data_IF_174511911624
#
_entry.id   IF_174511911624
#
_cell.length_a   1.000
_cell.length_b   1.000
_cell.length_c   1.000
_cell.angle_alpha   90.00
_cell.angle_beta   90.00
_cell.angle_gamma   90.00
#
_symmetry.space_group_name_H-M   'P 1'
#
loop_
_entity.id
_entity.type
_entity.pdbx_description
1 polymer ?
#
# COMPACT_ATOMS: atom_id res chain seq x y z
N UNK A 1 -39.37 50.66 4.70
CA UNK A 1 -39.44 50.24 3.77
C UNK A 1 -38.12 49.73 3.79
N UNK A 2 -38.16 48.46 4.23
CA UNK A 2 -38.49 47.08 3.95
C UNK A 2 -37.99 46.49 2.83
N UNK A 3 -36.61 45.43 3.32
CA UNK A 3 -35.94 44.78 2.95
C UNK A 3 -36.77 43.03 2.38
N UNK A 4 -36.85 42.62 1.46
CA UNK A 4 -37.30 41.76 0.80
C UNK A 4 -36.66 40.30 1.24
N UNK A 5 -36.70 39.45 1.52
CA UNK A 5 -36.14 38.36 1.32
C UNK A 5 -36.87 37.54 0.86
N UNK A 6 -36.08 36.18 -0.33
CA UNK A 6 -36.80 35.91 -1.32
C UNK A 6 -36.70 34.11 -0.68
N UNK A 7 -37.58 33.42 -0.37
CA UNK A 7 -37.10 31.80 0.25
C UNK A 7 -37.55 31.78 -1.38
N UNK A 8 -36.89 29.80 -1.35
CA UNK A 8 -37.16 29.28 -2.68
C UNK A 8 -36.94 28.13 -2.04
N UNK A 9 -38.29 26.98 -2.45
CA UNK A 9 -38.31 26.04 -1.41
C UNK A 9 -37.67 24.55 -2.68
N UNK A 10 -36.58 23.70 -1.90
CA UNK A 10 -35.72 22.39 -3.03
C UNK A 10 -35.50 21.38 -1.84
N UNK A 11 -36.13 21.03 -0.29
CA UNK A 11 -35.41 20.34 0.04
C UNK A 11 -36.83 19.14 0.66
N UNK A 12 -38.19 19.34 -0.31
CA UNK A 12 -38.95 18.58 -0.03
C UNK A 12 -38.87 16.95 -0.55
N UNK A 13 -37.77 16.52 -1.47
CA UNK A 13 -37.85 15.71 -2.81
C UNK A 13 -36.92 14.46 -1.84
N UNK A 14 -35.88 14.75 -1.24
CA UNK A 14 -34.65 14.16 -0.96
C UNK A 14 -35.07 13.06 0.19
N UNK A 15 -36.28 13.35 1.14
CA UNK A 15 -37.10 12.66 2.46
C UNK A 15 -37.65 11.59 1.93
N UNK A 16 -38.64 12.11 0.91
CA UNK A 16 -39.58 10.70 0.43
C UNK A 16 -38.54 9.56 -0.13
N UNK A 17 -37.52 9.76 -0.80
CA UNK A 17 -36.99 8.30 -1.60
C UNK A 17 -36.34 7.85 -0.39
N UNK A 18 -35.59 8.34 0.67
CA UNK A 18 -34.85 7.79 1.59
C UNK A 18 -35.59 6.75 2.51
N UNK A 19 -37.04 7.16 2.57
CA UNK A 19 -37.72 6.53 3.18
C UNK A 19 -38.58 5.24 2.26
N UNK A 20 -38.31 5.63 1.70
CA UNK A 20 -39.36 4.03 0.47
C UNK A 20 -38.50 2.92 0.66
N UNK A 21 -36.47 3.30 0.43
CA UNK A 21 -36.23 2.28 0.74
C UNK A 21 -35.49 1.55 2.24
N UNK A 22 -35.58 2.66 2.97
CA UNK A 22 -35.75 2.08 4.54
C UNK A 22 -37.21 1.27 5.17
N UNK A 23 -38.64 1.66 4.38
CA UNK A 23 -39.54 0.57 4.57
C UNK A 23 -39.34 -0.76 3.87
N UNK A 24 -38.79 -0.93 2.59
CA UNK A 24 -38.79 -2.13 1.85
C UNK A 24 -37.92 -3.45 2.65
N UNK A 25 -36.58 -2.78 3.60
CA UNK A 25 -35.38 -3.33 4.10
C UNK A 25 -35.81 -3.62 5.46
N UNK A 26 -36.99 -2.95 5.91
CA UNK A 26 -37.87 -3.20 7.08
C UNK A 26 -38.48 -4.38 7.33
N UNK A 27 -39.28 -4.13 5.94
CA UNK A 27 -40.25 -5.21 6.37
C UNK A 27 -39.86 -7.15 5.94
N UNK A 28 -38.47 -7.22 5.63
CA UNK A 28 -37.84 -8.40 5.78
C UNK A 28 -36.76 -9.28 6.31
N UNK A 29 -36.22 -7.61 7.50
CA UNK A 29 -34.89 -8.41 8.39
C UNK A 29 -35.30 -7.26 9.26
N UNK A 30 -36.28 -7.31 10.59
CA UNK A 30 -35.91 -6.30 11.15
C UNK A 30 -34.93 -5.96 12.72
N UNK A 31 -33.77 -7.28 12.19
CA UNK A 31 -32.87 -7.59 13.06
C UNK A 31 -31.75 -6.67 12.07
N UNK A 32 -31.36 -6.42 11.41
CA UNK A 32 -30.54 -6.71 10.28
C UNK A 32 -30.18 -4.61 10.09
N UNK A 33 -31.46 -3.65 10.15
CA UNK A 33 -31.23 -2.39 9.99
C UNK A 33 -30.69 -1.66 11.09
N UNK A 34 -30.93 -1.95 12.34
CA UNK A 34 -30.03 -1.60 13.47
C UNK A 34 -28.60 -1.83 13.73
N UNK A 35 -28.03 -2.64 12.67
CA UNK A 35 -26.62 -3.31 12.72
C UNK A 35 -25.86 -2.07 11.24
N UNK A 36 -26.81 -2.00 10.44
CA UNK A 36 -25.97 -1.03 9.31
C UNK A 36 -26.04 0.06 9.49
N UNK A 37 -27.20 0.77 10.53
CA UNK A 37 -26.93 2.41 10.83
C UNK A 37 -26.26 2.56 11.78
N UNK A 38 -25.67 1.89 12.85
CA UNK A 38 -25.01 2.07 13.42
C UNK A 38 -23.09 1.85 12.59
N UNK A 39 -22.91 1.36 12.42
CA UNK A 39 -22.12 1.13 11.06
C UNK A 39 -21.49 2.56 10.21
N UNK A 40 -22.34 2.90 10.05
CA UNK A 40 -22.59 4.27 8.95
C UNK A 40 -22.13 5.38 9.71
N UNK A 41 -22.39 5.62 10.88
CA UNK A 41 -22.64 6.74 12.06
C UNK A 41 -21.22 6.64 13.01
N UNK A 42 -20.76 5.55 13.43
CA UNK A 42 -19.48 5.25 14.44
C UNK A 42 -19.00 6.09 13.08
N UNK A 43 -18.79 5.58 12.24
CA UNK A 43 -17.81 6.28 10.75
C UNK A 43 -17.26 7.73 11.07
N UNK A 44 -18.37 8.40 11.23
CA UNK A 44 -18.42 9.80 11.11
C UNK A 44 -17.91 10.64 12.16
N UNK A 45 -18.56 9.45 13.19
CA UNK A 45 -17.78 10.32 14.61
C UNK A 45 -16.62 10.09 15.18
N UNK A 46 -15.22 9.13 14.84
CA UNK A 46 -14.09 8.82 14.82
C UNK A 46 -13.14 9.40 14.00
N UNK A 47 -13.50 9.60 12.71
CA UNK A 47 -12.72 10.59 11.45
C UNK A 47 -13.12 12.30 11.85
N UNK A 48 -14.04 12.47 12.20
CA UNK A 48 -14.18 13.72 12.56
C UNK A 48 -12.97 14.12 13.84
N UNK A 49 -12.78 13.80 14.73
CA UNK A 49 -12.28 13.88 15.56
C UNK A 49 -10.65 13.77 15.99
N UNK A 50 -10.09 13.58 14.94
CA UNK A 50 -8.85 13.17 14.83
C UNK A 50 -8.09 13.77 13.28
N UNK A 51 -8.70 14.64 12.88
CA UNK A 51 -8.52 15.48 11.23
C UNK A 51 -9.24 17.17 11.19
N UNK A 52 -8.55 18.02 12.12
CA UNK A 52 -8.41 19.36 11.39
C UNK A 52 -7.94 20.32 12.56
N UNK A 53 -7.62 21.16 12.28
CA UNK A 53 -5.92 21.68 11.50
C UNK A 53 -4.70 21.72 12.03
N UNK A 54 -3.76 21.55 10.66
CA UNK A 54 -2.00 21.64 11.32
C UNK A 54 -2.15 23.47 11.27
N UNK A 55 -2.58 24.25 12.02
CA UNK A 55 -2.20 25.39 11.90
C UNK A 55 -0.61 25.40 11.64
N UNK A 56 -0.37 26.43 10.43
CA UNK A 56 0.82 26.66 9.97
C UNK A 56 1.52 28.11 11.06
N UNK A 57 2.13 27.67 11.62
CA UNK A 57 2.89 28.83 12.68
C UNK A 57 3.89 29.27 12.14
N UNK A 58 3.98 30.18 11.04
CA UNK A 58 5.40 30.94 10.28
C UNK A 58 5.61 31.86 11.30
N UNK A 59 6.56 31.39 12.60
CA UNK A 59 7.74 32.58 12.74
C UNK A 59 8.92 31.84 13.09
N UNK A 60 10.51 32.06 12.47
CA UNK A 60 11.25 32.07 12.22
C UNK A 60 12.19 33.10 11.51
N UNK A 61 12.54 34.31 12.33
CA UNK A 61 13.38 35.49 12.07
C UNK A 61 14.83 35.03 12.46
N UNK A 62 15.40 34.31 11.39
CA UNK A 62 17.00 33.64 11.63
C UNK A 62 17.52 35.26 10.97
N UNK A 63 18.90 35.21 11.79
CA UNK A 63 20.08 36.42 11.28
C UNK A 63 20.80 34.85 10.19
N UNK A 64 21.08 35.59 9.37
CA UNK A 64 22.17 35.62 8.11
C UNK A 64 23.51 35.75 8.51
N UNK A 65 24.21 34.22 8.72
CA UNK A 65 25.70 34.51 9.13
C UNK A 65 26.15 33.38 7.77
N UNK A 66 26.74 34.24 7.27
CA UNK A 66 27.53 33.99 6.10
C UNK A 66 28.31 32.68 5.96
N UNK A 67 28.15 31.61 5.10
CA UNK A 67 28.77 30.40 5.21
C UNK A 67 30.01 30.56 3.88
N UNK A 68 30.89 30.33 4.12
CA UNK A 68 32.37 30.25 2.89
C UNK A 68 31.90 29.20 2.20
N UNK A 69 31.81 29.24 0.35
CA UNK A 69 31.47 28.32 -0.54
C UNK A 69 32.77 26.93 -0.18
N UNK A 70 32.55 25.99 0.21
CA UNK A 70 33.32 24.66 -0.13
C UNK A 70 32.69 24.30 -1.21
N UNK A 71 33.94 23.89 -1.93
CA UNK A 71 33.79 23.22 -3.51
C UNK A 71 33.19 22.12 -3.59
N UNK A 72 32.14 21.93 -4.03
CA UNK A 72 31.11 20.24 -4.33
C UNK A 72 32.28 19.89 -5.33
N UNK A 73 32.39 18.56 -5.07
CA UNK A 73 32.68 17.67 -6.54
C UNK A 73 31.33 17.38 -7.58
N UNK A 74 31.92 17.84 -8.72
CA UNK A 74 31.26 18.06 -9.78
C UNK A 74 30.14 16.22 -10.14
N UNK A 75 28.77 17.01 -9.41
CA UNK A 75 27.91 15.69 -9.72
C UNK A 75 27.17 16.10 -11.04
N UNK A 76 27.03 15.17 -11.62
CA UNK A 76 26.49 14.94 -13.25
C UNK A 76 24.96 15.61 -12.91
N UNK A 77 24.57 16.73 -13.11
CA UNK A 77 23.09 17.30 -13.56
C UNK A 77 22.35 16.41 -14.21
N UNK A 78 21.35 15.95 -13.72
CA UNK A 78 20.08 15.31 -14.25
C UNK A 78 19.54 16.40 -14.56
N UNK A 79 19.71 16.29 -16.34
CA UNK A 79 18.78 17.77 -16.87
C UNK A 79 17.09 17.77 -16.31
N UNK A 80 16.75 18.98 -16.18
CA UNK A 80 15.14 19.39 -15.82
C UNK A 80 14.59 19.14 -16.84
N UNK A 81 13.28 18.02 -16.76
CA UNK A 81 12.42 17.24 -17.91
C UNK A 81 12.08 18.55 -18.60
N UNK A 82 11.91 18.45 -19.81
CA UNK A 82 11.09 19.37 -20.91
C UNK A 82 9.60 19.75 -20.63
N UNK A 83 9.26 20.40 -20.29
CA UNK A 83 7.78 20.51 -20.31
C UNK A 83 6.82 20.07 -21.29
N UNK A 84 6.32 18.95 -21.29
CA UNK A 84 5.35 18.47 -22.15
C UNK A 84 4.50 19.42 -23.11
N UNK A 85 5.09 19.45 -24.30
CA UNK A 85 4.15 20.60 -25.45
C UNK A 85 3.47 20.95 -25.33
N UNK A 86 2.55 21.64 -24.67
CA UNK A 86 1.12 22.01 -23.99
C UNK A 86 0.57 22.93 -25.66
N UNK A 87 0.40 21.17 -26.42
CA UNK A 87 -0.13 20.54 -27.38
C UNK A 87 -2.22 21.12 -26.43
N UNK A 88 -2.85 21.57 -27.56
CA UNK A 88 -4.14 22.43 -27.28
C UNK A 88 -5.01 20.92 -27.05
N UNK A 89 -4.80 19.65 -26.54
CA UNK A 89 -5.34 18.66 -25.94
C UNK A 89 -5.26 18.78 -24.01
N UNK A 90 -6.62 18.77 -23.72
CA UNK A 90 -6.98 19.01 -22.24
C UNK A 90 -6.34 17.44 -21.73
N UNK A 91 -5.27 17.40 -20.80
CA UNK A 91 -5.17 16.24 -20.22
C UNK A 91 -5.98 15.68 -19.23
N UNK A 92 -6.82 16.31 -19.17
CA UNK A 92 -8.43 15.72 -18.10
C UNK A 92 -9.30 14.93 -19.04
N UNK A 93 -9.15 15.20 -20.39
CA UNK A 93 -10.12 14.83 -21.49
C UNK A 93 -10.58 13.44 -21.03
N UNK A 94 -9.04 12.37 -21.25
CA UNK A 94 -9.24 11.19 -21.14
C UNK A 94 -8.57 10.48 -20.38
N UNK A 95 -8.65 9.10 -19.64
CA UNK A 95 -7.13 8.53 -19.07
C UNK A 95 -5.99 8.33 -19.62
N UNK A 96 -6.32 8.07 -20.99
CA UNK A 96 -5.14 7.96 -21.80
C UNK A 96 -4.43 9.10 -22.04
N UNK A 97 -5.33 10.23 -22.06
CA UNK A 97 -4.45 11.58 -22.12
C UNK A 97 -3.51 11.94 -20.77
N UNK A 98 -4.73 11.68 -19.84
CA UNK A 98 -3.86 12.13 -18.65
C UNK A 98 -2.71 11.41 -18.24
N UNK A 99 -2.87 9.84 -18.31
CA UNK A 99 -1.71 8.91 -18.50
C UNK A 99 -0.17 9.43 -18.97
N UNK A 100 -0.43 9.83 -20.29
CA UNK A 100 0.20 9.83 -21.76
C UNK A 100 1.07 11.41 -20.76
N UNK A 101 -0.12 12.35 -20.36
CA UNK A 101 0.68 13.59 -19.61
C UNK A 101 1.63 12.87 -18.18
N UNK A 102 1.11 11.95 -17.38
CA UNK A 102 1.77 11.85 -16.16
C UNK A 102 3.05 10.89 -15.94
N UNK A 103 3.21 9.98 -17.18
CA UNK A 103 3.85 9.16 -17.19
C UNK A 103 5.21 9.78 -17.14
N UNK A 104 5.68 10.51 -17.98
CA UNK A 104 7.07 11.39 -17.82
C UNK A 104 7.35 11.87 -16.58
N UNK A 105 6.51 12.48 -15.54
CA UNK A 105 6.75 12.54 -14.62
C UNK A 105 6.89 11.79 -13.74
N UNK A 106 6.32 10.44 -13.78
CA UNK A 106 6.17 9.09 -12.72
C UNK A 106 8.13 8.61 -13.35
N UNK A 107 8.24 8.23 -14.53
CA UNK A 107 9.49 7.57 -15.11
C UNK A 107 10.60 8.49 -14.40
N UNK A 108 10.84 9.65 -14.52
CA UNK A 108 11.93 10.78 -13.75
C UNK A 108 11.65 10.62 -12.26
N UNK A 109 10.73 10.42 -11.96
CA UNK A 109 10.74 10.05 -9.96
C UNK A 109 11.06 8.73 -9.90
N UNK A 110 10.56 7.83 -10.48
CA UNK A 110 11.24 6.25 -10.15
C UNK A 110 12.22 5.68 -10.77
N UNK A 111 12.21 5.90 -11.65
CA UNK A 111 13.44 5.23 -12.97
C UNK A 111 14.26 5.91 -13.09
N UNK A 112 14.17 7.22 -12.99
CA UNK A 112 15.53 8.20 -13.14
C UNK A 112 16.67 7.65 -12.46
N UNK A 113 18.11 7.36 -13.05
CA UNK A 113 19.25 7.19 -11.94
C UNK A 113 19.25 8.76 -10.95
N UNK A 114 19.82 8.31 -9.91
CA UNK A 114 19.54 9.55 -8.87
C UNK A 114 21.11 8.66 -8.11
N UNK A 115 21.98 9.75 -7.86
CA UNK A 115 23.30 9.69 -7.18
C UNK A 115 22.87 9.60 -5.65
N UNK A 116 21.58 9.91 -4.84
CA UNK A 116 21.19 9.88 -3.92
C UNK A 116 19.85 9.33 -3.48
N UNK A 117 20.23 7.58 -3.27
CA UNK A 117 19.26 6.65 -2.91
C UNK A 117 18.20 7.22 -2.04
N UNK A 118 18.41 8.03 -1.06
CA UNK A 118 17.43 8.44 -0.21
C UNK A 118 16.11 9.65 -0.76
N UNK A 119 16.57 9.99 -2.34
CA UNK A 119 16.20 11.09 -2.22
C UNK A 119 15.44 10.71 -4.30
N UNK A 120 14.54 11.14 -4.16
CA UNK A 120 13.84 11.25 -5.60
C UNK A 120 14.57 12.27 -6.44
N UNK A 121 14.91 12.52 -8.05
CA UNK A 121 14.91 13.24 -8.62
C UNK A 121 13.71 14.44 -8.54
N UNK A 122 14.13 15.73 -8.43
CA UNK A 122 13.67 16.78 -8.15
C UNK A 122 12.70 16.91 -9.88
N UNK A 123 10.79 17.40 -9.36
CA UNK A 123 10.32 17.99 -10.68
C UNK A 123 9.87 19.28 -10.51
N UNK A 124 10.62 19.75 -11.70
CA UNK A 124 9.82 21.48 -11.79
C UNK A 124 8.53 21.74 -11.33
N UNK A 125 8.34 22.91 -10.61
CA UNK A 125 7.27 23.26 -10.12
C UNK A 125 5.99 23.20 -11.06
N UNK A 126 6.29 24.03 -12.19
CA UNK A 126 5.33 24.45 -13.28
C UNK A 126 4.25 22.53 -13.50
N UNK A 127 5.83 21.78 -13.63
CA UNK A 127 4.98 20.41 -14.20
C UNK A 127 4.56 19.84 -13.12
N UNK A 128 4.72 19.97 -11.81
CA UNK A 128 4.08 19.32 -11.04
C UNK A 128 2.80 20.00 -10.82
N UNK A 129 2.62 21.64 -10.90
CA UNK A 129 1.24 21.71 -10.34
C UNK A 129 0.02 21.49 -11.55
N UNK A 130 0.66 21.66 -13.26
CA UNK A 130 0.32 20.75 -14.14
C UNK A 130 -0.02 19.46 -13.96
N UNK A 131 0.06 18.44 -13.79
CA UNK A 131 0.28 17.15 -13.15
C UNK A 131 -0.90 17.16 -12.26
N UNK A 132 -0.92 18.04 -10.75
CA UNK A 132 -2.04 18.09 -9.81
C UNK A 132 -3.71 18.62 -10.45
N UNK A 133 -3.03 19.58 -11.13
CA UNK A 133 -4.53 20.22 -12.27
C UNK A 133 -4.88 18.89 -13.09
N UNK A 134 -4.26 18.87 -14.11
CA UNK A 134 -4.84 17.23 -14.15
C UNK A 134 -5.62 16.40 -13.79
N UNK A 135 -5.09 16.10 -12.57
CA UNK A 135 -5.44 14.95 -12.15
C UNK A 135 -6.77 15.18 -11.94
N UNK A 136 -6.90 16.54 -10.53
CA UNK A 136 -8.01 17.15 -10.11
C UNK A 136 -9.05 17.33 -11.08
N UNK A 137 -8.75 17.94 -12.55
CA UNK A 137 -9.84 18.25 -13.23
C UNK A 137 -10.23 16.67 -13.60
N UNK A 138 -9.52 15.84 -14.11
CA UNK A 138 -9.93 14.85 -14.75
C UNK A 138 -10.70 13.54 -12.98
N UNK A 139 -10.68 13.53 -12.34
CA UNK A 139 -11.24 13.25 -11.07
C UNK A 139 -12.43 14.56 -10.94
N UNK A 140 -12.95 15.38 -10.99
CA UNK A 140 -13.89 16.02 -11.10
C UNK A 140 -15.02 16.45 -12.29
N UNK A 141 -13.84 16.36 -13.23
CA UNK A 141 -15.14 16.59 -14.77
C UNK A 141 -15.58 15.83 -14.84
N UNK A 142 -15.10 14.45 -14.56
CA UNK A 142 -15.94 13.60 -14.85
C UNK A 142 -17.60 13.48 -14.17
N UNK A 143 -17.27 13.88 -12.84
CA UNK A 143 -18.35 13.72 -11.38
C UNK A 143 -19.45 14.96 -12.07
N UNK A 144 -19.11 16.06 -13.35
CA UNK A 144 -19.96 16.54 -13.53
C UNK A 144 -20.58 16.01 -15.08
N UNK A 145 -20.34 15.65 -15.92
CA UNK A 145 -21.30 14.58 -17.12
C UNK A 145 -22.11 13.96 -16.62
N UNK A 146 -22.31 13.56 -15.42
CA UNK A 146 -23.41 12.72 -15.22
C UNK A 146 -24.52 13.30 -14.38
N UNK A 147 -24.68 14.52 -14.41
CA UNK A 147 -25.27 15.20 -13.35
C UNK A 147 -26.48 15.64 -14.61
N UNK A 148 -26.50 15.21 -15.70
CA UNK A 148 -27.56 15.56 -17.30
C UNK A 148 -28.36 14.59 -16.51
N UNK A 149 -29.65 15.47 -16.32
CA UNK A 149 -30.89 14.39 -15.97
C UNK A 149 -30.84 13.07 -17.01
N UNK A 150 -31.01 11.95 -16.58
CA UNK A 150 -31.17 10.84 -17.36
C UNK A 150 -32.71 10.80 -17.23
N UNK A 151 -33.11 11.02 -18.63
CA UNK A 151 -34.35 10.49 -19.36
C UNK A 151 -35.27 9.44 -19.02
N UNK A 152 -36.08 9.84 -17.98
CA UNK A 152 -36.49 8.98 -17.00
C UNK A 152 -37.01 7.13 -17.18
N UNK A 153 -35.74 6.19 -16.62
CA UNK A 153 -35.96 5.00 -16.12
C UNK A 153 -35.50 4.69 -14.70
N UNK A 154 -35.99 4.81 -13.62
CA UNK A 154 -35.60 4.06 -12.12
C UNK A 154 -35.05 3.20 -11.53
N UNK A 155 -33.73 2.86 -11.72
CA UNK A 155 -32.97 1.64 -10.93
C UNK A 155 -31.74 2.09 -10.90
N UNK A 156 -30.89 2.29 -9.65
CA UNK A 156 -29.66 2.40 -9.48
C UNK A 156 -28.65 3.56 -9.03
N UNK A 157 -27.91 3.34 -7.78
CA UNK A 157 -27.66 4.70 -7.55
C UNK A 157 -26.12 5.47 -7.74
N UNK A 158 -26.44 6.74 -7.92
CA UNK A 158 -25.41 7.90 -8.15
C UNK A 158 -24.06 7.87 -7.82
N UNK A 159 -23.52 6.78 -6.68
CA UNK A 159 -22.44 6.97 -5.90
C UNK A 159 -21.28 6.12 -7.20
N UNK A 160 -21.96 5.16 -7.64
CA UNK A 160 -21.30 4.12 -8.09
C UNK A 160 -20.04 4.53 -9.17
N UNK A 161 -20.51 5.72 -10.27
CA UNK A 161 -20.04 6.02 -11.13
C UNK A 161 -18.36 6.65 -11.18
N UNK A 162 -18.96 8.01 -10.25
CA UNK A 162 -17.82 8.35 -9.84
C UNK A 162 -16.68 7.45 -8.79
N UNK A 163 -16.97 6.75 -8.79
CA UNK A 163 -15.84 5.70 -8.26
C UNK A 163 -14.90 4.82 -9.56
N UNK A 164 -15.58 4.84 -10.89
CA UNK A 164 -15.25 4.10 -11.58
C UNK A 164 -13.92 4.55 -12.29
N UNK A 165 -14.27 6.13 -12.59
CA UNK A 165 -13.12 6.74 -13.40
C UNK A 165 -11.68 7.12 -11.98
N UNK A 166 -11.85 7.58 -10.92
CA UNK A 166 -10.93 7.44 -10.01
C UNK A 166 -10.01 5.89 -9.59
N UNK A 167 -10.89 4.55 -9.83
CA UNK A 167 -10.62 3.25 -10.11
C UNK A 167 -9.76 3.40 -11.11
N UNK A 168 -10.28 3.76 -12.47
CA UNK A 168 -9.29 3.13 -13.27
C UNK A 168 -7.70 3.67 -13.47
N UNK A 169 -7.76 4.85 -13.06
CA UNK A 169 -6.38 5.62 -12.74
C UNK A 169 -5.22 4.99 -11.63
N UNK A 170 -6.24 4.72 -10.37
CA UNK A 170 -5.10 3.62 -9.28
C UNK A 170 -4.96 2.32 -9.74
N UNK A 171 -5.74 1.79 -11.05
CA UNK A 171 -5.52 0.40 -11.37
C UNK A 171 -4.49 0.60 -12.73
N UNK A 172 -4.53 2.03 -13.16
CA UNK A 172 -3.05 2.33 -14.07
C UNK A 172 -2.13 2.82 -13.80
N UNK A 173 -2.45 2.94 -12.48
CA UNK A 173 -0.81 3.29 -10.95
C UNK A 173 -0.77 1.97 -10.89
N UNK A 174 -1.49 0.79 -10.49
CA UNK A 174 -1.19 -0.57 -9.91
C UNK A 174 -0.18 -1.25 -11.04
N UNK A 175 -0.76 -1.23 -12.05
CA UNK A 175 -0.08 -1.60 -13.71
C UNK A 175 1.32 -1.46 -13.78
N UNK A 176 1.51 0.15 -13.73
CA UNK A 176 3.00 0.94 -13.71
C UNK A 176 3.54 0.20 -12.37
N UNK A 177 3.46 0.62 -11.62
CA UNK A 177 4.16 0.37 -10.40
C UNK A 177 4.91 -1.49 -10.52
N UNK A 178 3.83 -2.47 -10.99
CA UNK A 178 4.06 -3.72 -11.33
C UNK A 178 5.20 -3.54 -12.71
N UNK A 179 4.90 -3.28 -13.82
CA UNK A 179 5.91 -3.00 -14.45
C UNK A 179 6.98 -3.00 -14.00
N UNK A 180 7.39 -1.33 -13.74
CA UNK A 180 8.32 -0.76 -13.22
C UNK A 180 9.05 -1.71 -12.07
N UNK A 181 8.63 -2.71 -11.53
CA UNK A 181 8.86 -3.53 -10.48
C UNK A 181 9.93 -4.92 -10.86
N UNK A 182 8.94 -5.14 -12.21
CA UNK A 182 9.14 -6.50 -12.93
C UNK A 182 10.91 -6.40 -13.70
N UNK A 183 11.11 -4.42 -14.58
CA UNK A 183 11.97 -4.39 -15.21
C UNK A 183 13.19 -4.25 -14.14
N UNK A 184 13.37 -3.97 -12.77
CA UNK A 184 13.89 -4.01 -11.74
C UNK A 184 14.40 -5.52 -11.26
N UNK A 185 13.61 -6.36 -11.67
CA UNK A 185 13.27 -7.98 -11.38
C UNK A 185 14.99 -8.29 -12.35
N UNK A 186 14.35 -8.37 -13.65
CA UNK A 186 15.04 -8.68 -14.78
C UNK A 186 16.70 -7.88 -14.89
N UNK A 187 16.66 -6.82 -13.98
CA UNK A 187 17.99 -6.54 -14.01
C UNK A 187 18.96 -6.79 -12.74
N UNK A 188 18.10 -7.72 -11.82
CA UNK A 188 18.92 -8.19 -10.86
C UNK A 188 20.20 -9.23 -11.33
N UNK A 189 21.05 -8.85 -10.56
CA UNK A 189 22.13 -9.62 -10.86
C UNK A 189 22.24 -10.97 -10.17
N UNK A 190 23.08 -12.26 -10.22
CA UNK A 190 22.84 -13.42 -9.56
C UNK A 190 23.36 -13.06 -8.08
N UNK A 191 23.34 -14.40 -7.21
CA UNK A 191 23.37 -14.66 -6.24
C UNK A 191 24.54 -13.79 -5.59
N UNK A 192 25.42 -14.00 -5.36
CA UNK A 192 26.53 -13.55 -4.35
C UNK A 192 26.51 -11.61 -4.32
N UNK A 193 25.98 -10.68 -5.85
CA UNK A 193 25.60 -8.98 -5.23
C UNK A 193 24.23 -8.87 -5.48
N UNK A 194 23.83 -9.93 -5.47
CA UNK A 194 22.11 -9.46 -5.16
C UNK A 194 21.70 -8.97 -4.01
N UNK A 195 22.46 -8.89 -2.23
CA UNK A 195 21.81 -7.85 -1.35
C UNK A 195 22.25 -6.46 -1.65
N UNK A 196 23.51 -6.36 -2.30
CA UNK A 196 24.25 -5.09 -2.61
C UNK A 196 23.51 -4.45 -3.72
N UNK A 197 22.49 -4.97 -4.89
CA UNK A 197 21.94 -4.72 -5.55
C UNK A 197 20.26 -4.47 -5.30
N UNK A 198 20.06 -4.96 -4.23
CA UNK A 198 18.71 -5.20 -3.92
C UNK A 198 18.35 -3.64 -2.38
N UNK A 199 19.22 -3.58 -1.63
CA UNK A 199 19.20 -2.32 -0.63
C UNK A 199 19.16 -0.96 -1.34
N UNK A 200 20.01 -0.57 -2.50
CA UNK A 200 19.76 0.90 -2.85
C UNK A 200 18.71 0.70 -3.90
N UNK A 201 18.69 -0.50 -5.27
CA UNK A 201 17.53 -0.41 -5.98
C UNK A 201 15.87 -0.07 -5.37
N UNK A 202 15.55 -0.67 -3.67
CA UNK A 202 14.59 -0.24 -3.12
C UNK A 202 15.16 0.95 -2.64
N UNK A 203 15.73 1.24 -1.92
CA UNK A 203 15.91 2.60 -1.52
C UNK A 203 15.22 4.04 -2.22
N UNK A 204 15.79 3.72 -4.06
CA UNK A 204 15.67 4.33 -4.58
C UNK A 204 14.05 4.62 -5.17
N UNK A 205 13.66 3.07 -5.26
CA UNK A 205 12.27 2.97 -5.68
C UNK A 205 11.25 3.32 -4.70
N UNK A 206 11.79 3.22 -3.07
CA UNK A 206 10.86 3.97 -1.78
C UNK A 206 10.81 5.47 -2.22
N UNK A 207 12.28 5.98 -2.49
CA UNK A 207 11.87 7.47 -2.57
C UNK A 207 10.95 7.97 -3.77
N UNK A 208 11.20 7.10 -4.89
CA UNK A 208 10.48 7.62 -5.79
C UNK A 208 9.30 7.40 -6.09
N UNK A 209 8.36 6.26 -5.47
CA UNK A 209 6.71 5.92 -4.31
C UNK A 209 6.64 7.40 -3.52
N UNK A 210 7.25 7.59 -2.80
CA UNK A 210 7.06 8.62 -1.67
C UNK A 210 6.82 9.86 -2.53
N UNK A 211 7.68 9.97 -3.84
CA UNK A 211 7.14 11.74 -4.29
C UNK A 211 6.27 11.39 -5.57
N UNK A 212 5.56 9.87 -5.90
CA UNK A 212 4.76 9.85 -6.57
C UNK A 212 3.28 10.38 -5.58
N UNK A 213 3.26 9.94 -4.31
CA UNK A 213 2.25 9.57 -3.49
C UNK A 213 2.16 10.88 -2.94
N UNK A 214 3.06 11.48 -3.05
CA UNK A 214 3.08 13.30 -2.89
C UNK A 214 2.53 14.09 -3.86
N UNK A 215 2.83 14.09 -5.29
CA UNK A 215 2.27 14.12 -6.60
C UNK A 215 1.18 13.83 -6.88
N UNK A 216 0.55 12.94 -6.39
CA UNK A 216 -0.95 12.40 -6.60
C UNK A 216 -1.86 11.89 -5.21
N UNK A 217 -1.16 12.83 -4.29
CA UNK A 217 -2.30 12.83 -3.33
C UNK A 217 -3.81 13.19 -3.25
N UNK A 218 -4.29 13.77 -4.01
CA UNK A 218 -5.38 14.00 -4.70
C UNK A 218 -6.16 12.61 -4.91
N UNK A 219 -5.42 11.75 -5.04
CA UNK A 219 -6.27 10.28 -5.39
C UNK A 219 -6.54 9.46 -3.88
N UNK A 220 -5.69 9.64 -3.50
CA UNK A 220 -5.49 9.09 -1.44
C UNK A 220 -6.51 9.84 -1.15
N UNK A 221 -6.77 11.31 -1.36
CA UNK A 221 -7.68 11.60 -0.26
C UNK A 221 -8.94 11.72 -1.04
N UNK A 222 -9.46 11.70 -2.40
CA UNK A 222 -10.62 11.56 -2.35
C UNK A 222 -11.14 10.14 -3.36
N UNK A 223 -10.17 9.12 -3.66
CA UNK A 223 -10.20 7.66 -3.87
C UNK A 223 -10.34 6.55 -2.79
N UNK A 224 -9.12 7.12 -2.53
CA UNK A 224 -8.11 5.91 -1.03
C UNK A 224 -9.43 5.62 -0.23
N UNK A 225 -9.22 6.87 0.52
CA UNK A 225 -10.07 6.97 1.37
C UNK A 225 -11.89 7.16 1.38
N UNK A 226 -12.38 7.13 0.11
CA UNK A 226 -13.60 6.95 -0.14
C UNK A 226 -13.71 5.06 -0.20
N UNK A 227 -12.85 4.73 -0.97
CA UNK A 227 -12.84 3.18 -1.28
C UNK A 227 -12.24 2.44 0.05
N UNK A 228 -11.53 2.72 1.04
CA UNK A 228 -11.63 1.84 2.70
C UNK A 228 -12.36 2.67 3.38
N UNK A 229 -13.69 3.65 2.98
CA UNK A 229 -14.88 3.88 3.75
C UNK A 229 -15.70 2.73 3.15
N UNK A 230 -15.57 2.31 2.40
CA UNK A 230 -16.63 1.41 1.48
C UNK A 230 -16.05 0.13 1.66
N UNK A 231 -15.41 0.05 2.62
CA UNK A 231 -14.35 -1.64 2.99
C UNK A 231 -13.60 -2.27 2.01
N UNK A 232 -12.98 -1.47 1.53
CA UNK A 232 -11.81 -2.16 0.32
C UNK A 232 -10.63 -1.75 0.78
N UNK A 233 -10.53 -1.24 1.47
CA UNK A 233 -9.25 -0.85 2.68
C UNK A 233 -8.02 -2.68 2.90
N UNK A 234 -6.94 -2.17 3.27
CA UNK A 234 -6.30 -3.25 3.74
C UNK A 234 -6.91 -4.39 5.11
N UNK A 235 -8.07 -3.78 5.86
CA UNK A 235 -8.41 -4.56 7.11
C UNK A 235 -9.60 -4.02 6.22
N UNK A 236 -10.10 -5.21 6.06
CA UNK A 236 -12.05 -5.27 5.71
C UNK A 236 -12.84 -5.70 7.25
N UNK A 237 -14.31 -5.20 7.20
CA UNK A 237 -15.09 -5.17 8.39
C UNK A 237 -15.16 -6.91 7.85
N UNK A 238 -15.07 -7.56 7.07
CA UNK A 238 -15.10 -8.77 7.08
C UNK A 238 -14.02 -9.27 7.56
N UNK A 239 -12.93 -9.05 7.72
CA UNK A 239 -11.58 -9.60 8.77
C UNK A 239 -11.96 -9.64 9.75
N UNK A 240 -12.51 -8.38 10.27
CA UNK A 240 -12.71 -7.74 12.08
C UNK A 240 -13.84 -8.72 12.19
N UNK A 241 -14.88 -8.92 11.24
CA UNK A 241 -16.01 -9.24 11.97
C UNK A 241 -16.35 -10.42 12.27
N UNK A 242 -15.45 -11.37 11.65
CA UNK A 242 -15.15 -13.23 12.13
C UNK A 242 -14.55 -12.98 13.46
N UNK A 243 -13.57 -12.16 14.26
CA UNK A 243 -13.15 -11.96 15.32
C UNK A 243 -14.09 -11.67 16.23
N UNK A 244 -14.53 -10.22 15.76
CA UNK A 244 -15.95 -9.78 16.37
C UNK A 244 -16.93 -10.35 17.01
N UNK A 245 -17.46 -11.38 16.06
CA UNK A 245 -18.86 -11.81 15.86
C UNK A 245 -18.45 -13.21 17.12
N UNK A 246 -17.38 -13.70 17.05
CA UNK A 246 -16.47 -14.35 18.28
C UNK A 246 -16.80 -13.95 19.55
N UNK A 247 -16.59 -12.79 19.49
CA UNK A 247 -16.36 -11.99 21.02
C UNK A 247 -17.43 -11.40 21.09
N UNK A 248 -18.85 -11.02 20.37
CA UNK A 248 -19.65 -10.41 21.26
C UNK A 248 -20.78 -10.97 21.79
N UNK A 249 -21.15 -10.34 22.75
CA UNK A 249 -22.29 -10.47 23.52
C UNK A 249 -23.42 -9.94 23.00
N UNK A 250 -24.61 -10.54 22.95
CA UNK A 250 -26.00 -10.22 22.44
C UNK A 250 -26.55 -8.97 23.38
N UNK A 251 -25.33 -8.27 24.69
CA UNK A 251 -25.90 -7.10 25.34
C UNK A 251 -24.61 -5.88 25.12
N UNK A 252 -23.75 -6.22 24.00
CA UNK A 252 -22.85 -5.37 23.81
C UNK A 252 -23.41 -4.02 23.14
N UNK A 253 -23.09 -2.74 24.01
CA UNK A 253 -23.29 -1.67 23.35
C UNK A 253 -22.68 -1.62 22.29
N UNK A 254 -22.87 0.06 21.05
CA UNK A 254 -22.29 0.37 20.25
C UNK A 254 -20.54 0.57 20.32
N UNK A 255 -20.57 1.11 21.49
CA UNK A 255 -19.45 1.73 22.32
C UNK A 255 -18.76 0.86 22.34
N UNK A 256 -18.98 -0.60 22.63
CA UNK A 256 -18.18 -1.52 22.79
C UNK A 256 -17.51 -2.36 21.55
N UNK A 257 -18.68 -2.41 21.21
CA UNK A 257 -18.60 -2.89 19.51
C UNK A 257 -17.00 -1.78 19.08
N UNK A 258 -17.57 -1.23 18.54
CA UNK A 258 -16.59 -0.22 18.20
C UNK A 258 -14.87 -0.08 18.81
N UNK A 259 -15.49 -0.49 20.09
CA UNK A 259 -13.61 -0.44 20.87
C UNK A 259 -13.50 -1.69 20.96
N UNK A 260 -13.82 -3.32 20.03
CA UNK A 260 -13.27 -3.94 19.73
C UNK A 260 -13.23 -4.47 18.69
N UNK A 261 -13.33 -3.42 17.62
CA UNK A 261 -12.81 -3.07 16.33
C UNK A 261 -11.61 -2.63 16.85
N UNK A 262 -11.43 -1.37 17.01
CA UNK A 262 -10.23 -0.75 17.19
C UNK A 262 -9.03 -1.79 17.84
N UNK A 263 -9.55 -2.49 18.82
CA UNK A 263 -8.83 -3.26 19.67
C UNK A 263 -8.45 -4.42 18.80
N UNK A 264 -9.11 -4.98 17.44
CA UNK A 264 -8.62 -5.86 16.80
C UNK A 264 -7.45 -5.01 15.38
N UNK A 265 -8.31 -4.13 15.26
CA UNK A 265 -6.78 -3.40 14.21
C UNK A 265 -5.57 -2.73 15.03
N UNK A 266 -5.38 -2.91 16.32
CA UNK A 266 -4.33 -3.01 17.51
C UNK A 266 -3.72 -4.23 17.18
N UNK A 267 -3.96 -4.94 17.62
CA UNK A 267 -3.55 -6.90 17.58
C UNK A 267 -3.19 -6.74 15.82
N UNK A 268 -3.97 -6.87 15.16
CA UNK A 268 -3.35 -7.00 13.41
C UNK A 268 -2.18 -5.93 13.46
N UNK A 269 -2.21 -4.65 14.14
CA UNK A 269 -1.13 -3.51 13.98
C UNK A 269 0.30 -4.17 14.52
N UNK A 270 -0.06 -4.97 15.78
CA UNK A 270 1.15 -5.31 16.71
C UNK A 270 1.66 -6.76 16.12
N UNK A 271 1.18 -7.23 14.78
CA UNK A 271 2.08 -8.16 14.07
C UNK A 271 3.45 -7.25 12.87
N UNK A 272 2.80 -6.10 13.16
CA UNK A 272 3.95 -5.09 12.37
C UNK A 272 4.95 -4.46 13.01
N UNK A 273 4.71 -5.06 14.11
CA UNK A 273 5.97 -4.59 15.72
C UNK A 273 4.85 -2.62 16.16
N UNK A 274 4.01 -2.53 16.15
CA UNK A 274 3.08 -1.40 16.76
C UNK A 274 2.59 -2.16 17.97
N UNK A 275 2.82 -0.87 19.07
CA UNK A 275 2.80 -1.06 20.53
C UNK A 275 2.11 0.42 21.12
N UNK A 276 0.81 0.02 21.76
CA UNK A 276 -0.18 1.32 21.86
C UNK A 276 0.60 1.75 23.29
N UNK A 277 0.44 3.18 22.91
CA UNK A 277 1.28 3.42 23.73
C UNK A 277 2.71 3.58 24.56
N UNK A 278 3.30 3.10 23.84
CA UNK A 278 4.88 2.77 23.80
C UNK A 278 5.80 4.10 23.70
N UNK A 279 6.42 4.86 24.45
CA UNK A 279 7.24 6.24 23.95
C UNK A 279 8.62 6.03 23.98
N UNK A 280 9.26 5.59 22.89
CA UNK A 280 10.71 5.26 23.07
C UNK A 280 11.09 5.72 21.67
N UNK A 281 12.45 5.45 21.56
CA UNK A 281 13.81 5.36 20.31
C UNK A 281 13.20 4.44 19.62
N UNK A 282 12.75 4.32 18.36
CA UNK A 282 13.27 2.66 17.44
C UNK A 282 11.76 1.87 17.63
N UNK A 283 10.75 2.50 18.06
CA UNK A 283 9.60 1.95 18.04
C UNK A 283 9.02 2.09 16.86
N UNK A 284 7.69 1.46 16.52
CA UNK A 284 7.48 1.67 15.26
C UNK A 284 6.30 2.10 15.06
N UNK A 285 6.09 3.45 14.30
CA UNK A 285 4.94 4.15 14.45
C UNK A 285 3.62 3.73 14.10
N UNK A 286 2.48 4.46 14.16
CA UNK A 286 1.14 3.43 13.96
C UNK A 286 1.16 3.85 12.45
N UNK A 287 1.84 5.30 12.04
CA UNK A 287 1.72 5.31 10.66
C UNK A 287 2.58 4.24 9.55
N UNK A 288 4.03 3.73 9.79
CA UNK A 288 4.83 2.80 9.52
C UNK A 288 4.23 1.40 9.65
N UNK A 289 3.73 0.95 10.56
CA UNK A 289 2.60 -0.31 10.76
C UNK A 289 1.74 -0.60 10.12
N UNK A 290 0.86 0.83 9.76
CA UNK A 290 -0.07 0.64 8.83
C UNK A 290 0.11 0.92 7.09
N UNK A 291 1.39 1.22 7.15
CA UNK A 291 2.13 1.47 5.61
C UNK A 291 2.46 -0.38 5.84
N UNK A 292 2.96 -0.82 6.42
CA UNK A 292 3.96 -2.67 6.30
C UNK A 292 2.39 -3.21 5.72
N UNK A 293 1.56 -3.00 6.59
CA UNK A 293 0.33 -3.68 6.89
C UNK A 293 -0.37 -3.97 5.39
N UNK A 294 -0.70 -2.34 4.96
CA UNK A 294 -1.01 -2.03 3.82
C UNK A 294 -0.28 -2.74 2.68
N UNK A 295 1.03 -2.34 2.68
CA UNK A 295 2.03 -2.74 1.57
C UNK A 295 1.77 -5.13 1.26
N UNK A 296 1.21 -5.59 3.18
CA UNK A 296 1.38 -7.08 3.12
C UNK A 296 -0.14 -7.40 2.39
N UNK A 297 -0.86 -6.57 2.17
CA UNK A 297 -2.36 -7.01 2.15
C UNK A 297 -2.34 -6.91 0.44
N UNK A 298 -2.88 -8.26 0.08
CA UNK A 298 -3.82 -8.61 -1.03
C UNK A 298 -3.82 -7.79 -2.01
N UNK A 299 -3.67 -8.25 -3.65
CA UNK A 299 -3.79 -7.00 -4.48
C UNK A 299 -5.19 -6.58 -5.09
N UNK A 300 -5.98 -7.41 -4.66
CA UNK A 300 -7.65 -6.51 -4.84
C UNK A 300 -7.98 -5.75 -3.22
N UNK A 301 -6.66 -4.92 -2.53
CA UNK A 301 -7.32 -4.09 -1.39
C UNK A 301 -6.77 -3.03 -2.42
N UNK A 302 -7.08 -1.97 -1.68
CA UNK A 302 -7.11 -0.40 -1.81
C UNK A 302 -6.44 0.30 -0.76
N UNK A 303 -4.79 0.88 -1.14
CA UNK A 303 -4.40 1.08 -0.09
C UNK A 303 -3.54 2.56 -0.64
N UNK A 304 -2.68 3.49 -0.08
CA UNK A 304 -2.22 4.30 -0.23
C UNK A 304 -1.02 4.46 -1.51
N UNK A 305 -0.81 4.88 -2.27
CA UNK A 305 -0.52 4.76 -3.35
C UNK A 305 1.44 4.64 -3.15
N UNK A 306 1.92 4.91 -2.03
CA UNK A 306 3.34 4.53 -1.16
C UNK A 306 2.75 2.87 -1.18
N UNK A 307 2.35 2.33 -0.27
CA UNK A 307 2.30 1.42 0.08
C UNK A 307 1.65 0.39 -1.36
N UNK A 308 1.01 0.78 -2.18
CA UNK A 308 0.55 0.20 -3.14
C UNK A 308 1.68 -0.02 -4.55
N UNK A 309 3.03 0.61 -4.27
CA UNK A 309 3.93 0.74 -4.57
C UNK A 309 4.78 -0.68 -3.93
N UNK A 310 5.01 -0.39 -2.50
CA UNK A 310 5.99 -1.39 -1.84
C UNK A 310 5.13 -2.65 -1.68
N UNK A 311 3.97 -2.90 -1.69
CA UNK A 311 3.08 -4.10 -2.52
C UNK A 311 3.74 -4.53 -3.61
N UNK A 312 3.57 -3.66 -4.74
CA UNK A 312 4.08 -4.11 -5.86
C UNK A 312 5.58 -4.59 -6.12
N UNK A 313 6.54 -4.43 -5.16
CA UNK A 313 8.11 -4.46 -4.79
C UNK A 313 8.05 -6.02 -4.49
N UNK A 314 7.26 -6.08 -3.52
CA UNK A 314 6.87 -7.57 -3.13
C UNK A 314 6.66 -8.32 -4.05
N UNK A 315 5.28 -8.21 -4.58
CA UNK A 315 5.21 -9.39 -5.41
C UNK A 315 5.82 -9.66 -6.25
N UNK A 316 6.14 -8.72 -7.23
CA UNK A 316 7.01 -8.68 -8.31
C UNK A 316 8.22 -8.74 -8.48
N UNK A 317 9.13 -9.06 -6.87
CA UNK A 317 10.78 -8.92 -6.84
C UNK A 317 10.74 -9.38 -6.06
N UNK A 318 10.21 -9.37 -4.98
CA UNK A 318 10.93 -10.38 -3.44
C UNK A 318 10.31 -11.50 -3.15
N UNK A 319 8.77 -12.01 -3.48
CA UNK A 319 8.28 -12.74 -3.87
C UNK A 319 9.17 -13.71 -4.62
N UNK A 320 8.88 -13.43 -6.33
CA UNK A 320 9.74 -14.23 -6.96
C UNK A 320 11.33 -14.93 -6.86
N UNK A 321 11.59 -13.99 -5.73
CA UNK A 321 13.58 -13.97 -5.27
C UNK A 321 13.53 -15.03 -4.33
N UNK A 322 12.43 -15.07 -3.57
CA UNK A 322 11.73 -15.82 -2.64
C UNK A 322 11.58 -17.60 -3.03
N UNK A 323 11.02 -17.74 -4.04
CA UNK A 323 10.24 -18.91 -4.47
C UNK A 323 11.28 -19.82 -5.30
N UNK A 324 11.08 -21.26 -4.82
CA UNK A 324 12.08 -22.46 -4.38
C UNK A 324 11.57 -22.21 -6.06
N UNK A 325 12.92 -22.50 -7.10
CA UNK A 325 12.57 -23.21 -8.72
C UNK A 325 11.93 -24.97 -8.53
N UNK A 326 10.96 -24.95 -8.88
CA UNK A 326 10.37 -26.32 -9.16
C UNK A 326 11.05 -26.80 -9.92
N UNK A 327 12.21 -27.76 -9.35
CA UNK A 327 13.11 -28.63 -10.12
C UNK A 327 11.51 -29.37 -11.30
N UNK A 328 11.40 -29.50 -12.09
CA UNK A 328 10.35 -30.10 -13.05
C UNK A 328 10.93 -31.27 -13.50
N UNK A 329 10.52 -32.23 -12.39
CA UNK A 329 11.25 -33.56 -12.07
C UNK A 329 11.21 -33.99 -13.37
N UNK A 330 12.36 -34.17 -14.34
CA UNK A 330 12.23 -35.54 -15.27
C UNK A 330 11.50 -36.69 -14.87
N UNK A 331 10.54 -36.76 -15.47
CA UNK A 331 9.11 -37.92 -15.03
C UNK A 331 10.11 -38.85 -15.53
N UNK A 332 10.96 -40.14 -14.40
CA UNK A 332 11.36 -40.89 -14.82
C UNK A 332 10.29 -42.08 -15.52
N UNK A 333 10.36 -42.02 -16.29
CA UNK A 333 9.51 -43.41 -17.75
C UNK A 333 10.30 -44.47 -16.50
N UNK A 334 9.73 -44.65 -15.57
CA UNK A 334 9.95 -46.51 -15.39
C UNK A 334 9.00 -46.60 -14.35
N UNK A 335 8.13 -47.72 -13.95
CA UNK A 335 7.98 -49.07 -13.79
C UNK A 335 6.38 -49.23 -14.26
N UNK A 336 6.08 -50.30 -15.46
CA UNK A 336 5.18 -51.24 -15.84
C UNK A 336 5.09 -52.26 -14.32
N UNK A 337 4.26 -52.38 -13.82
CA UNK A 337 3.74 -53.02 -12.97
C UNK A 337 2.18 -52.96 -12.77
N UNK A 338 1.15 -54.09 -13.00
CA UNK A 338 0.06 -54.36 -13.32
C UNK A 338 -0.06 -55.05 -11.89
N UNK A 339 -1.59 -54.98 -11.51
CA UNK A 339 -2.62 -55.40 -10.70
C UNK A 339 -2.97 -54.03 -9.69
N UNK A 340 -3.77 -53.65 -9.34
CA UNK A 340 -5.29 -54.39 -9.57
C UNK A 340 -6.26 -53.99 -8.61
N UNK A 341 -7.66 -53.30 -8.87
CA UNK A 341 -8.55 -52.79 -7.74
C UNK A 341 -8.10 -51.81 -7.49
N UNK A 342 -9.27 -50.54 -6.61
CA UNK A 342 -10.75 -50.88 -6.99
C UNK A 342 -10.93 -49.40 -5.86
N UNK A 343 -12.13 -48.66 -5.99
CA UNK A 343 -12.70 -48.02 -4.76
C UNK A 343 -12.04 -46.58 -5.02
N UNK A 344 -13.30 -45.93 -5.24
CA UNK A 344 -13.49 -44.45 -4.71
C UNK A 344 -13.29 -43.78 -3.54
N UNK A 345 -12.96 -42.48 -3.80
CA UNK A 345 -13.02 -41.60 -2.69
C UNK A 345 -12.69 -40.03 -3.16
N UNK A 346 -13.94 -39.25 -2.92
CA UNK A 346 -13.82 -37.57 -3.32
C UNK A 346 -13.75 -37.20 -2.36
N UNK A 347 -12.62 -36.16 -2.34
CA UNK A 347 -12.35 -34.70 -1.81
C UNK A 347 -12.88 -34.88 -0.28
N UNK A 348 -11.17 -34.04 0.00
CA UNK A 348 -11.23 -33.15 1.49
C UNK A 348 -9.89 -32.62 1.76
N UNK A 349 -9.99 -31.38 1.74
CA UNK A 349 -8.68 -30.35 1.55
C UNK A 349 -8.53 -30.51 2.91
N UNK A 350 -6.71 -31.01 3.38
CA UNK A 350 -6.17 -30.88 4.64
C UNK A 350 -4.47 -30.18 4.15
N UNK A 351 -4.64 -28.56 4.11
CA UNK A 351 -3.08 -28.10 4.43
C UNK A 351 -2.94 -28.50 6.11
N UNK A 352 -2.01 -29.17 6.03
CA UNK A 352 -0.89 -29.29 7.27
C UNK A 352 0.30 -30.12 6.94
N UNK A 353 1.51 -29.28 6.60
CA UNK A 353 2.89 -29.64 6.85
C UNK A 353 3.25 -30.03 8.01
N UNK A 354 3.82 -31.38 8.45
CA UNK A 354 4.28 -31.60 9.82
C UNK A 354 5.16 -33.03 8.93
N UNK A 355 6.19 -32.64 8.27
CA UNK A 355 7.48 -33.93 7.97
C UNK A 355 8.59 -33.11 8.11
N UNK A 356 8.81 -33.67 9.68
CA UNK A 356 10.14 -34.05 10.34
C UNK A 356 11.13 -35.20 10.03
N UNK A 357 10.98 -34.88 8.51
CA UNK A 357 12.16 -35.67 7.43
C UNK A 357 13.23 -35.20 7.23
N UNK A 358 14.76 -35.40 8.25
CA UNK A 358 15.48 -35.17 7.39
C UNK A 358 16.15 -35.42 5.84
N UNK A 359 15.41 -34.85 5.24
CA UNK A 359 15.52 -34.35 3.70
C UNK A 359 16.81 -34.18 3.34
N UNK A 360 17.50 -33.67 2.36
CA UNK A 360 18.56 -33.09 1.88
C UNK A 360 18.21 -31.62 2.02
N UNK A 361 18.24 -30.54 2.11
CA UNK A 361 17.81 -29.14 1.76
C UNK A 361 17.80 -29.18 0.23
N UNK A 362 16.31 -29.04 0.13
CA UNK A 362 16.49 -28.82 -1.49
C UNK A 362 16.65 -27.19 -1.68
N UNK A 363 16.36 -26.73 -3.17
CA UNK A 363 17.24 -25.56 -3.42
C UNK A 363 16.68 -24.73 -2.87
N UNK A 364 17.29 -23.34 -1.89
CA UNK A 364 16.58 -22.34 -1.26
C UNK A 364 16.26 -21.28 -2.73
N UNK A 365 15.34 -20.51 -2.41
CA UNK A 365 15.06 -19.41 -2.83
C UNK A 365 16.53 -18.35 -3.36
N UNK A 366 16.84 -17.97 -4.50
CA UNK A 366 17.75 -16.83 -5.00
C UNK A 366 18.24 -16.02 -3.66
N UNK A 367 16.77 -15.25 -2.95
CA UNK A 367 17.20 -14.45 -1.87
C UNK A 367 18.06 -14.83 -0.59
N UNK A 368 17.18 -15.91 -0.81
CA UNK A 368 17.58 -16.90 1.11
C UNK A 368 19.01 -17.67 0.82
N UNK A 369 19.69 -17.61 -0.84
CA UNK A 369 20.79 -18.08 -0.51
C UNK A 369 21.97 -17.27 -0.66
N UNK A 370 21.64 -15.73 -0.80
CA UNK A 370 22.48 -14.94 -1.02
C UNK A 370 22.43 -14.45 0.28
N UNK A 371 21.66 -14.46 1.27
CA UNK A 371 21.35 -13.74 2.70
C UNK A 371 22.03 -15.12 3.22
N UNK A 372 22.27 -16.10 3.57
CA UNK A 372 23.02 -17.40 3.76
C UNK A 372 23.97 -17.13 3.36
N UNK A 373 24.99 -17.27 2.16
CA UNK A 373 26.54 -16.37 1.67
C UNK A 373 26.62 -15.36 2.64
N UNK A 374 25.77 -13.89 2.62
CA UNK A 374 26.33 -12.69 3.19
C UNK A 374 26.64 -12.89 5.09
N UNK A 375 26.10 -14.01 5.33
CA UNK A 375 25.55 -14.18 7.13
C UNK A 375 26.86 -15.30 7.27
N UNK A 376 27.52 -16.27 5.81
CA UNK A 376 28.25 -16.80 6.73
C UNK A 376 29.66 -17.26 5.95
N UNK A 377 29.77 -15.72 5.07
CA UNK A 377 30.96 -15.58 4.92
C UNK A 377 32.18 -15.02 5.36
N UNK A 378 33.25 -16.22 5.41
CA UNK A 378 34.38 -15.71 6.27
C UNK A 378 35.17 -14.91 5.90
N UNK A 379 35.21 -13.70 6.25
CA UNK A 379 36.20 -12.48 5.88
C UNK A 379 35.77 -11.20 7.17
N UNK A 380 37.11 -9.91 6.74
CA UNK A 380 37.08 -9.12 8.20
C UNK A 380 36.01 -7.73 7.49
N UNK A 381 35.15 -8.26 7.21
CA UNK A 381 33.75 -6.71 7.15
C UNK A 381 32.80 -7.32 7.99
N UNK A 382 32.71 -7.55 8.91
CA UNK A 382 31.60 -7.72 9.77
C UNK A 382 30.95 -6.43 10.18
N UNK A 383 31.02 -5.35 9.66
CA UNK A 383 30.43 -4.19 10.01
C UNK A 383 29.44 -4.33 8.96
N UNK A 384 29.89 -4.45 7.79
CA UNK A 384 29.24 -4.46 6.16
C UNK A 384 28.17 -5.32 6.36
N UNK A 385 28.44 -6.48 6.79
CA UNK A 385 27.48 -7.62 6.80
C UNK A 385 26.48 -7.02 7.88
N UNK A 386 26.53 -6.80 8.84
CA UNK A 386 25.43 -5.89 9.85
C UNK A 386 25.23 -5.39 9.32
N UNK A 387 25.32 -4.15 8.58
CA UNK A 387 24.57 -2.94 7.84
C UNK A 387 23.98 -3.62 6.78
N UNK A 388 24.13 -4.19 6.27
CA UNK A 388 23.49 -5.19 4.88
C UNK A 388 22.53 -5.55 5.74
N UNK A 389 22.51 -6.72 6.85
CA UNK A 389 21.37 -6.99 7.28
C UNK A 389 20.38 -7.01 8.41
N UNK A 390 20.98 -5.06 8.32
CA UNK A 390 19.84 -3.91 9.35
C UNK A 390 18.89 -3.44 7.78
N UNK A 391 19.66 -3.02 7.01
CA UNK A 391 18.99 -2.46 5.65
C UNK A 391 18.11 -3.54 5.14
N UNK A 392 18.50 -4.84 4.53
CA UNK A 392 17.67 -6.17 4.14
C UNK A 392 16.06 -5.88 4.72
N UNK A 393 16.51 -6.68 6.73
CA UNK A 393 15.30 -6.50 7.47
C UNK A 393 14.49 -5.47 7.12
N UNK A 394 14.91 -4.21 6.98
CA UNK A 394 14.32 -3.12 6.97
C UNK A 394 13.16 -3.13 5.42
N UNK A 395 14.06 -3.26 3.90
CA UNK A 395 13.50 -3.47 3.09
C UNK A 395 12.14 -5.32 3.06
N UNK A 396 12.76 -5.62 3.85
CA UNK A 396 11.48 -6.87 3.86
C UNK A 396 10.76 -6.28 4.73
N UNK A 397 10.70 -5.28 5.86
CA UNK A 397 9.80 -5.07 6.89
C UNK A 397 8.72 -4.22 6.03
N UNK A 398 9.38 -2.95 4.94
CA UNK A 398 8.13 -1.93 4.89
C UNK A 398 7.70 -2.88 3.59
N UNK A 399 8.35 -3.57 3.10
CA UNK A 399 7.05 -4.59 2.01
C UNK A 399 6.14 -5.35 2.13
N UNK A 400 6.19 -5.61 3.27
CA UNK A 400 5.14 -6.23 4.19
C UNK A 400 5.49 -7.56 4.40
N UNK A 401 6.59 -8.08 3.91
CA UNK A 401 7.32 -9.32 3.99
C UNK A 401 6.85 -9.34 6.06
N UNK A 402 6.02 -10.89 6.03
CA UNK A 402 5.34 -11.09 7.27
C UNK A 402 6.64 -11.40 8.32
N UNK A 403 6.30 -10.82 9.59
CA UNK A 403 7.64 -10.95 10.75
C UNK A 403 7.93 -12.95 11.10
N UNK A 404 7.12 -13.43 10.80
CA UNK A 404 6.87 -14.88 10.94
C UNK A 404 7.91 -15.76 9.87
N UNK A 405 8.16 -14.97 8.54
CA UNK A 405 9.09 -15.48 7.45
C UNK A 405 10.59 -15.77 7.78
N UNK A 406 10.33 -16.92 7.73
CA UNK A 406 11.82 -17.60 7.98
C UNK A 406 13.23 -16.62 7.48
N UNK A 407 13.38 -16.42 6.70
CA UNK A 407 14.11 -15.18 6.08
C UNK A 407 14.48 -13.77 7.49
N UNK A 408 13.42 -13.71 7.15
CA UNK A 408 13.10 -12.52 8.62
C UNK A 408 13.56 -12.98 9.74
N UNK A 409 13.49 -13.43 10.41
CA UNK A 409 13.55 -14.19 11.69
C UNK A 409 15.05 -14.36 11.43
N UNK A 410 15.59 -14.83 10.57
CA UNK A 410 17.15 -15.32 10.11
C UNK A 410 17.69 -13.66 10.25
N UNK A 411 17.39 -12.82 9.84
CA UNK A 411 18.09 -11.02 10.03
C UNK A 411 17.73 -10.90 11.39
N UNK A 412 16.56 -10.59 11.68
CA UNK A 412 16.65 -10.10 13.40
C UNK A 412 17.29 -11.04 13.86
N UNK A 413 17.36 -12.50 14.17
CA UNK A 413 18.30 -13.32 14.83
C UNK A 413 19.84 -12.62 14.76
N UNK A 414 20.37 -12.25 13.55
CA UNK A 414 21.86 -12.40 13.41
C UNK A 414 21.94 -10.99 14.32
N UNK A 415 21.15 -9.97 13.50
CA UNK A 415 21.13 -8.60 14.40
C UNK A 415 20.71 -8.39 15.83
N UNK A 416 20.12 -9.11 16.68
CA UNK A 416 19.81 -9.30 17.83
C UNK A 416 21.79 -10.04 18.67
N UNK A 417 21.99 -11.07 17.95
CA UNK A 417 23.34 -11.35 18.30
C UNK A 417 24.22 -9.98 18.50
N UNK A 418 24.59 -9.49 16.99
CA UNK A 418 25.37 -8.58 17.38
C UNK A 418 25.31 -7.40 18.18
N UNK A 419 24.09 -7.03 18.20
CA UNK A 419 24.18 -5.69 19.60
C UNK A 419 24.23 -6.49 20.78
N UNK A 420 24.10 -7.75 21.20
CA UNK A 420 24.77 -8.29 22.14
C UNK A 420 25.76 -8.15 22.56
N UNK A 421 26.70 -8.49 21.84
CA UNK A 421 28.36 -8.41 21.67
C UNK A 421 28.81 -6.90 21.75
N UNK A 422 28.01 -6.25 21.53
CA UNK A 422 29.12 -5.17 21.24
C UNK A 422 28.16 -3.80 22.60
N UNK A 423 27.60 -4.65 23.26
CA UNK A 423 26.48 -4.55 24.47
C UNK A 423 27.91 -4.90 26.13
N UNK A 424 28.79 -5.56 25.97
CA UNK A 424 29.56 -6.25 26.44
C UNK A 424 31.17 -5.72 26.98
N UNK A 425 31.38 -4.57 26.23
CA UNK A 425 32.57 -3.97 26.25
C UNK A 425 32.10 -2.80 26.89
#
# INVERSE_FOLDING_TARGET
MSEQALEGPQAGVYIKSIVIVDLGLRLVYPKYTQFCTVIYDARNYVINALFFPLRMSSTLKGKGKEIESSSQPNTPIVPPLPNPATGSANPAASLSSLWAYLTPALDHIVKSPTNTPSRAPAIDMEFYAGVHSACYNYITSQAVTHNIPPSRKPSSPSSEITSTTSADLYDQLDKYFADTTRELLLSAPQDSDLIHYIIPCFNRYSAGAQSANRLLNYVNRHYVKRAVDEDRGWLSIGDVFEHVAKNVKANDTREEIARKIKEKRIVELGKWGYTEGAKGEGLVTLAEAEACAEAASPVDRIVHISSLAHRRFRTEFIEPLLAVPKMKGKKGKNKKGAGGGGGGGINGGGSSSHSNGFGPPGPKGRLARAVKELLESEGDDEEEKCRCAVELASVLKKVGVKPDHLLRKKLERFIASRVSENGKD
#
